data_IF_342365689013
#
_entry.id   IF_342365689013
#
_cell.length_a   1.000
_cell.length_b   1.000
_cell.length_c   1.000
_cell.angle_alpha   90.00
_cell.angle_beta   90.00
_cell.angle_gamma   90.00
#
_symmetry.space_group_name_H-M   'P 1'
#
loop_
_entity.id
_entity.type
_entity.pdbx_description
1 polymer ?
#
# COMPACT_ATOMS: atom_id res chain seq x y z
N UNK A 1 4.28 10.96 -2.67
CA UNK A 1 5.34 11.60 -1.72
C UNK A 1 5.30 11.04 -0.10
N UNK A 2 6.10 9.93 0.29
CA UNK A 2 5.98 9.61 1.26
C UNK A 2 6.28 10.87 2.99
N UNK A 3 5.95 10.96 3.81
CA UNK A 3 5.54 11.99 4.21
C UNK A 3 6.60 11.50 5.44
N UNK A 4 7.47 12.12 5.64
CA UNK A 4 7.88 11.68 7.26
C UNK A 4 7.61 12.23 8.68
N UNK A 5 6.55 13.17 8.87
CA UNK A 5 5.37 13.19 9.75
C UNK A 5 4.26 12.29 10.26
N UNK A 6 4.07 12.56 11.42
CA UNK A 6 3.51 11.20 11.77
C UNK A 6 3.48 10.61 13.20
N UNK A 7 3.17 9.44 13.61
CA UNK A 7 3.28 8.84 14.25
C UNK A 7 4.52 7.53 13.76
N UNK A 8 5.35 7.18 14.80
CA UNK A 8 6.82 6.68 14.32
C UNK A 8 5.74 4.96 14.38
N UNK A 9 5.61 4.69 15.78
CA UNK A 9 4.99 4.03 15.88
C UNK A 9 3.50 2.95 14.75
N UNK A 10 3.01 3.93 14.71
CA UNK A 10 2.04 3.44 13.32
C UNK A 10 2.90 3.33 12.04
N UNK A 11 3.94 4.32 11.83
CA UNK A 11 4.75 3.34 10.66
C UNK A 11 5.42 2.50 10.64
N UNK A 12 5.91 1.89 12.08
CA UNK A 12 6.61 0.69 12.37
C UNK A 12 6.24 -0.58 11.95
N UNK A 13 4.58 -0.22 12.44
CA UNK A 13 3.10 -1.31 12.31
C UNK A 13 2.75 -1.36 10.60
N UNK A 14 2.52 -0.32 9.82
CA UNK A 14 2.26 -0.22 8.64
C UNK A 14 2.86 -0.85 7.76
N UNK A 15 4.49 -0.50 8.03
CA UNK A 15 5.16 -1.46 7.87
C UNK A 15 5.33 -2.59 7.68
N UNK A 16 5.52 -3.06 8.88
CA UNK A 16 5.15 -4.92 8.83
C UNK A 16 4.12 -5.68 8.32
N UNK A 17 2.75 -4.78 8.60
CA UNK A 17 1.45 -4.73 7.56
C UNK A 17 1.67 -4.62 6.16
N UNK A 18 2.58 -4.26 5.66
CA UNK A 18 2.94 -3.77 4.01
C UNK A 18 3.91 -5.49 3.41
N UNK A 19 4.42 -6.33 4.40
CA UNK A 19 4.68 -7.19 4.28
C UNK A 19 3.90 -8.24 4.02
N UNK A 20 2.36 -8.22 4.66
CA UNK A 20 1.44 -8.77 4.44
C UNK A 20 0.61 -8.91 3.42
N UNK A 21 0.52 -7.58 3.19
CA UNK A 21 -0.19 -6.90 2.09
C UNK A 21 0.25 -7.08 0.57
N UNK A 22 1.24 -6.68 0.38
CA UNK A 22 2.01 -7.38 -1.09
C UNK A 22 1.73 -8.70 -1.18
N UNK A 23 1.48 -9.82 -0.42
CA UNK A 23 1.42 -11.10 -0.69
C UNK A 23 0.02 -11.46 -0.62
N UNK A 24 -0.82 -10.46 -0.30
CA UNK A 24 -2.60 -10.74 0.14
C UNK A 24 -3.64 -9.86 -1.15
N UNK A 25 -3.49 -8.78 -1.27
CA UNK A 25 -3.56 -7.54 -2.15
C UNK A 25 -3.10 -7.64 -3.51
N UNK A 26 -3.31 -7.53 -4.70
CA UNK A 26 -3.08 -8.22 -6.01
C UNK A 26 -2.31 -6.50 -6.40
N UNK A 27 -3.20 -5.61 -5.62
CA UNK A 27 -2.72 -4.30 -6.23
C UNK A 27 -1.52 -3.43 -5.32
N UNK A 28 -1.24 -4.29 -4.27
CA UNK A 28 0.29 -4.05 -3.41
C UNK A 28 1.24 -4.50 -4.33
N UNK A 29 0.58 -6.00 -4.44
CA UNK A 29 1.76 -7.16 -5.23
C UNK A 29 2.57 -6.51 -6.48
N UNK A 30 1.27 -6.07 -7.27
CA UNK A 30 1.57 -5.54 -8.68
C UNK A 30 2.71 -3.86 -8.40
N UNK A 31 2.48 -3.40 -7.36
CA UNK A 31 2.82 -2.70 -7.24
C UNK A 31 4.47 -2.90 -6.70
N UNK A 32 4.68 -3.45 -5.94
CA UNK A 32 6.20 -4.03 -5.82
C UNK A 32 6.86 -4.51 -7.11
N UNK A 33 6.24 -5.33 -7.73
CA UNK A 33 6.78 -6.43 -8.42
C UNK A 33 7.32 -5.49 -9.63
N UNK A 34 6.36 -4.19 -10.04
CA UNK A 34 6.63 -3.29 -10.97
C UNK A 34 8.22 -2.29 -10.32
N UNK A 35 8.38 -2.21 -9.05
CA UNK A 35 9.29 -0.93 -8.35
C UNK A 35 10.76 -2.01 -8.57
N UNK A 36 10.56 -2.81 -8.57
CA UNK A 36 11.98 -3.96 -8.32
C UNK A 36 12.00 -4.43 -9.76
N UNK A 37 11.33 -4.75 -10.60
CA UNK A 37 11.67 -4.65 -12.07
C UNK A 37 12.37 -3.60 -12.44
N UNK A 38 11.73 -2.28 -11.95
CA UNK A 38 12.49 -1.02 -12.06
C UNK A 38 14.21 -0.76 -11.53
N UNK A 39 14.32 -1.80 -11.28
CA UNK A 39 15.57 -1.87 -10.68
C UNK A 39 15.73 -1.20 -9.07
N UNK A 40 14.71 -0.52 -8.10
CA UNK A 40 14.49 -0.06 -7.07
C UNK A 40 14.71 -1.32 -6.12
N UNK A 41 15.33 -0.55 -4.95
CA UNK A 41 15.85 -1.28 -3.94
C UNK A 41 14.50 -2.18 -3.00
N UNK A 42 14.82 -3.28 -2.33
CA UNK A 42 13.23 -3.87 -2.06
C UNK A 42 12.67 -2.81 -0.97
N UNK A 43 13.53 -2.38 -0.24
CA UNK A 43 12.91 -1.85 0.82
C UNK A 43 12.05 -0.61 0.26
N UNK A 44 12.79 0.61 -0.80
CA UNK A 44 12.00 0.96 -1.47
C UNK A 44 10.83 1.00 -1.55
N UNK A 45 10.49 -0.54 -2.44
CA UNK A 45 9.39 -0.79 -2.82
C UNK A 45 8.34 -1.45 -2.25
N UNK A 46 8.75 -1.63 -0.31
CA UNK A 46 7.92 -1.46 0.48
C UNK A 46 7.36 -0.58 0.86
N UNK A 47 8.02 0.36 0.76
CA UNK A 47 8.14 1.87 1.45
C UNK A 47 6.52 2.71 0.67
N UNK A 48 6.98 2.08 -0.85
CA UNK A 48 5.61 2.68 -1.84
C UNK A 48 4.08 1.71 -1.16
N UNK A 49 4.72 0.29 -1.00
CA UNK A 49 3.81 -0.21 -0.79
C UNK A 49 2.60 0.13 0.71
N UNK A 50 3.48 0.57 1.42
CA UNK A 50 2.79 0.98 2.70
C UNK A 50 2.61 2.26 2.51
N UNK A 51 2.57 3.26 1.62
CA UNK A 51 1.99 4.54 1.23
C UNK A 51 0.76 3.92 0.05
N UNK A 52 0.66 2.85 -0.51
CA UNK A 52 -0.51 2.50 -0.95
C UNK A 52 -1.58 1.45 0.10
N UNK A 53 -1.15 1.46 0.76
CA UNK A 53 -1.61 0.21 1.83
C UNK A 53 -2.67 1.83 2.74
N UNK A 54 -1.90 2.58 3.21
CA UNK A 54 -2.37 3.38 3.86
C UNK A 54 -3.80 4.45 3.18
N UNK A 55 -3.38 4.39 2.07
CA UNK A 55 -4.37 5.45 1.23
C UNK A 55 -5.56 4.44 1.36
N UNK A 56 -5.22 3.32 0.68
CA UNK A 56 -6.77 2.51 0.52
C UNK A 56 -7.32 2.11 2.41
N UNK A 57 -6.81 2.39 3.38
CA UNK A 57 -7.29 2.32 4.43
C UNK A 57 -7.90 3.37 4.67
N UNK A 58 -7.51 4.97 4.53
CA UNK A 58 -8.27 6.01 4.41
C UNK A 58 -9.29 6.21 3.34
N UNK A 59 -9.55 5.49 2.67
CA UNK A 59 -10.46 5.47 1.59
C UNK A 59 -11.64 4.92 2.17
N UNK A 60 -10.94 3.89 2.44
CA UNK A 60 -12.57 2.60 3.31
C UNK A 60 -12.67 3.10 4.17
N UNK A 61 -12.39 3.85 5.26
CA UNK A 61 -12.65 4.53 6.67
C UNK A 61 -13.59 5.51 6.38
N UNK A 62 -13.50 6.57 5.20
CA UNK A 62 -13.82 7.90 4.71
C UNK A 62 -14.96 7.48 4.13
N UNK A 63 -14.71 6.64 2.92
CA UNK A 63 -16.49 6.01 2.30
C UNK A 63 -17.27 5.22 3.48
N UNK A 64 -16.88 4.70 4.25
CA UNK A 64 -17.34 3.35 4.78
C UNK A 64 -18.12 2.40 3.87
N UNK A 65 -17.13 2.35 2.85
CA UNK A 65 -16.97 0.92 2.30
C UNK A 65 -16.07 -0.25 2.24
N UNK A 66 -16.52 -0.96 1.75
CA UNK A 66 -15.34 -2.23 1.98
C UNK A 66 -14.34 -2.07 0.97
N UNK A 67 -13.24 -2.78 1.09
CA UNK A 67 -12.50 -2.24 0.18
C UNK A 67 -12.43 -3.39 -0.72
N UNK A 68 -12.65 -2.67 -2.57
CA UNK A 68 -12.95 -3.56 -3.24
C UNK A 68 -11.58 -3.62 -4.48
N UNK A 69 -11.55 -4.70 -5.08
CA UNK A 69 -9.83 -5.15 -5.57
C UNK A 69 -9.90 -4.26 -7.03
N UNK A 70 -11.09 -4.45 -7.56
CA UNK A 70 -11.47 -4.01 -9.08
C UNK A 70 -12.20 -2.91 -8.92
N UNK A 71 -11.58 -1.35 -9.21
CA UNK A 71 -12.37 0.08 -9.28
C UNK A 71 -12.20 -0.44 -11.04
N UNK A 72 -12.85 -0.37 -11.63
CA UNK A 72 -13.37 -0.74 -12.86
C UNK A 72 -13.59 -2.23 -14.22
N UNK A 73 -15.19 -2.59 -14.01
CA UNK A 73 -15.87 -2.68 -14.66
C UNK A 73 -17.06 -2.45 -14.57
N UNK A 74 -17.26 -1.60 -15.68
CA UNK A 74 -18.57 -0.39 -15.65
C UNK A 74 -18.69 0.44 -15.25
N UNK A 75 -19.32 1.50 -16.39
CA UNK A 75 -19.88 2.70 -16.78
C UNK A 75 -18.97 3.79 -16.55
#
# INVERSE_FOLDING_TARGET
PVSKMGSSTARRLLYLGSWTAFRKNLDCANLYERLVEKGNPPKKALVAVMAKLARQMFGVVKNNEPYQIKFAENA
#
